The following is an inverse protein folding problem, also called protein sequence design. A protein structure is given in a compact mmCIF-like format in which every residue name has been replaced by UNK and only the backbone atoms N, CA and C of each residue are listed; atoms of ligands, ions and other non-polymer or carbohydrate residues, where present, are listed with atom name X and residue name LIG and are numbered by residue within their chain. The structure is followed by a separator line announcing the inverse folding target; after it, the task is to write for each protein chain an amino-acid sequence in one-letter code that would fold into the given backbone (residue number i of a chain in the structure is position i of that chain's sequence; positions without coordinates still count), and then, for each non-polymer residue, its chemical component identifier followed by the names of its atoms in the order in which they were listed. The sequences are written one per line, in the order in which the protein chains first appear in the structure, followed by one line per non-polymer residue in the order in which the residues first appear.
data_IF_853123859454
#
_entry.id   IF_853123859454
#
_cell.length_a   1.000
_cell.length_b   1.000
_cell.length_c   1.000
_cell.angle_alpha   90.00
_cell.angle_beta   90.00
_cell.angle_gamma   90.00
#
_symmetry.space_group_name_H-M   'P 1'
#
loop_
_entity.id
_entity.type
_entity.pdbx_description
1 polymer ?
#
# COMPACT_ATOMS: atom_id res chain seq x y z
N UNK A 1 -17.56 -23.39 15.92
CA UNK A 1 -17.54 -22.41 14.76
C UNK A 1 -17.76 -20.61 14.80
N UNK A 2 -16.66 -19.81 15.19
CA UNK A 2 -16.57 -18.60 15.81
C UNK A 2 -16.39 -18.00 14.58
N UNK A 3 -17.83 -17.44 13.63
CA UNK A 3 -17.77 -16.87 12.22
C UNK A 3 -17.16 -15.11 13.08
N UNK A 4 -15.65 -15.49 12.99
CA UNK A 4 -14.90 -13.85 13.14
C UNK A 4 -15.53 -13.30 11.85
N UNK A 5 -16.06 -11.84 11.98
CA UNK A 5 -16.86 -10.83 11.49
C UNK A 5 -15.64 -10.30 10.40
N UNK A 6 -15.81 -10.50 9.12
CA UNK A 6 -14.62 -9.89 8.24
C UNK A 6 -14.08 -8.70 8.71
N UNK A 7 -13.32 -8.20 8.98
CA UNK A 7 -12.57 -7.00 9.40
C UNK A 7 -12.78 -6.17 8.41
N UNK A 8 -13.71 -4.66 8.49
CA UNK A 8 -13.74 -3.26 7.48
C UNK A 8 -13.08 -3.76 7.05
N UNK A 9 -11.28 -3.73 6.75
CA UNK A 9 -10.92 -3.90 5.29
C UNK A 9 -11.48 -5.01 4.12
N UNK A 10 -11.49 -6.40 4.88
CA UNK A 10 -12.01 -7.39 4.01
C UNK A 10 -12.95 -6.63 3.35
N UNK A 11 -13.91 -6.20 4.25
CA UNK A 11 -15.48 -5.91 3.54
C UNK A 11 -15.33 -5.06 2.72
N UNK A 12 -13.84 -4.46 2.26
CA UNK A 12 -13.47 -3.08 1.61
C UNK A 12 -13.28 -4.00 0.13
N UNK A 13 -12.42 -4.70 0.45
CA UNK A 13 -11.68 -5.16 -0.38
C UNK A 13 -12.83 -6.41 -1.54
N UNK A 14 -13.69 -6.65 -0.72
CA UNK A 14 -14.46 -7.57 -1.00
C UNK A 14 -15.71 -6.93 -1.93
N UNK A 15 -16.45 -5.62 -1.53
CA UNK A 15 -17.37 -5.01 -2.00
C UNK A 15 -16.58 -4.20 -3.64
N UNK A 16 -15.80 -3.92 -3.68
CA UNK A 16 -14.74 -3.26 -4.50
C UNK A 16 -14.19 -4.30 -6.03
N UNK A 17 -14.37 -5.47 -5.09
CA UNK A 17 -14.22 -6.84 -6.01
C UNK A 17 -15.35 -7.15 -6.87
N UNK A 18 -16.46 -7.07 -6.29
CA UNK A 18 -17.93 -7.26 -6.41
C UNK A 18 -18.28 -5.82 -7.66
N UNK A 19 -17.98 -4.83 -7.16
CA UNK A 19 -18.27 -3.58 -8.06
C UNK A 19 -17.33 -3.79 -9.24
N UNK A 20 -16.26 -4.20 -9.39
CA UNK A 20 -15.07 -4.29 -10.42
C UNK A 20 -14.52 -5.43 -11.10
N UNK A 21 -14.45 -5.86 -11.68
CA UNK A 21 -14.34 -7.12 -12.74
C UNK A 21 -12.72 -7.40 -12.55
N UNK A 22 -11.99 -6.16 -13.28
CA UNK A 22 -10.40 -6.41 -13.56
C UNK A 22 -10.03 -6.33 -12.24
N UNK A 23 -10.53 -5.73 -10.92
CA UNK A 23 -10.50 -5.74 -9.73
C UNK A 23 -10.22 -6.99 -8.98
N UNK A 24 -11.37 -7.83 -9.05
CA UNK A 24 -11.66 -8.65 -8.46
C UNK A 24 -10.55 -10.07 -9.37
N UNK A 25 -10.28 -9.68 -10.57
CA UNK A 25 -9.28 -10.72 -11.71
C UNK A 25 -7.98 -10.55 -10.86
N UNK A 26 -7.55 -9.71 -10.47
CA UNK A 26 -6.41 -8.95 -9.50
C UNK A 26 -5.87 -9.40 -8.46
N UNK A 27 -7.16 -9.06 -7.51
CA UNK A 27 -7.47 -10.15 -6.13
C UNK A 27 -7.16 -11.25 -6.17
N UNK A 28 -8.03 -12.41 -7.21
CA UNK A 28 -7.75 -13.83 -7.31
C UNK A 28 -6.71 -14.19 -7.46
N UNK A 29 -5.38 -13.20 -7.78
CA UNK A 29 -4.17 -13.96 -8.46
C UNK A 29 -2.73 -13.60 -6.95
N UNK A 30 -3.90 -13.41 -5.78
CA UNK A 30 -2.94 -12.51 -4.42
C UNK A 30 -3.60 -14.33 -3.63
N UNK A 31 -2.10 -14.72 -2.51
CA UNK A 31 -2.92 -15.68 -1.48
C UNK A 31 -3.26 -15.29 -0.57
N UNK A 32 -4.26 -15.83 0.19
CA UNK A 32 -4.62 -15.25 1.45
C UNK A 32 -3.93 -14.42 1.94
N UNK A 33 -2.79 -14.46 2.35
CA UNK A 33 -1.41 -13.83 3.40
C UNK A 33 -1.88 -12.41 2.70
N UNK A 34 -1.51 -12.56 1.22
CA UNK A 34 -1.38 -11.08 0.63
C UNK A 34 -2.99 -10.19 0.94
N UNK A 35 -3.77 -11.39 0.28
CA UNK A 35 -5.21 -10.50 0.78
C UNK A 35 -5.27 -10.29 2.19
N UNK A 36 -5.20 -10.78 3.18
CA UNK A 36 -5.64 -10.65 4.35
C UNK A 36 -4.69 -9.40 5.29
N UNK A 37 -3.21 -9.35 4.69
CA UNK A 37 -2.32 -8.03 4.39
C UNK A 37 -2.53 -6.72 3.83
N UNK A 38 -3.47 -7.28 2.74
CA UNK A 38 -3.91 -5.89 2.33
C UNK A 38 -5.24 -5.15 2.97
N UNK A 39 -6.23 -6.20 3.22
CA UNK A 39 -7.05 -5.78 4.31
C UNK A 39 -6.87 -5.63 5.42
N UNK A 40 -5.65 -5.47 6.02
CA UNK A 40 -5.45 -4.59 7.37
C UNK A 40 -4.87 -3.40 7.18
N UNK A 41 -3.97 -3.39 5.88
CA UNK A 41 -3.58 -1.95 5.56
C UNK A 41 -4.43 -0.85 5.29
N UNK A 42 -5.46 -1.43 4.23
CA UNK A 42 -7.16 -0.52 4.21
C UNK A 42 -7.47 0.11 5.37
N UNK A 43 -7.86 -1.12 6.65
CA UNK A 43 -8.05 -0.48 7.44
C UNK A 43 -7.30 0.11 8.29
N UNK A 44 -5.84 -0.13 8.47
CA UNK A 44 -5.00 1.11 9.16
C UNK A 44 -4.97 2.25 8.54
N UNK A 45 -5.04 2.37 7.34
CA UNK A 45 -5.51 3.82 6.74
C UNK A 45 -5.98 4.64 7.41
N UNK A 46 -7.51 4.10 7.28
CA UNK A 46 -8.88 4.72 7.73
C UNK A 46 -8.79 4.87 8.64
N UNK A 47 -8.36 3.96 9.98
CA UNK A 47 -8.23 4.01 11.11
C UNK A 47 -7.24 5.41 11.67
N UNK A 48 -6.25 5.08 11.00
CA UNK A 48 -5.41 6.33 11.38
C UNK A 48 -5.45 7.46 10.67
N UNK A 49 -6.13 7.66 9.77
CA UNK A 49 -6.87 9.01 9.38
C UNK A 49 -7.86 9.63 10.34
N UNK A 50 -8.50 9.18 10.74
CA UNK A 50 -9.78 9.49 11.63
C UNK A 50 -9.26 9.71 12.98
N UNK A 51 -8.01 9.02 13.45
CA UNK A 51 -7.55 9.42 14.79
C UNK A 51 -6.71 10.46 14.44
N UNK A 52 -6.20 10.84 13.51
CA UNK A 52 -5.67 12.58 13.32
C UNK A 52 -6.27 13.23 12.04
N UNK A 53 -7.59 13.44 12.56
CA UNK A 53 -8.14 13.83 11.10
C UNK A 53 -7.91 15.72 11.22
N UNK A 54 -8.04 16.12 12.46
CA UNK A 54 -7.48 17.56 12.95
C UNK A 54 -6.26 17.98 12.44
N UNK A 55 -5.27 17.07 12.14
CA UNK A 55 -4.30 16.98 11.41
C UNK A 55 -3.68 17.06 9.82
N UNK A 56 -4.84 17.33 9.05
CA UNK A 56 -4.60 17.06 7.43
C UNK A 56 -3.39 16.81 6.88
N UNK A 57 -1.99 17.57 7.14
CA UNK A 57 -0.98 17.25 7.17
C UNK A 57 0.17 15.57 6.81
N UNK A 58 -0.75 15.76 8.34
CA UNK A 58 -0.44 13.93 8.48
C UNK A 58 -1.03 12.83 8.00
N UNK A 59 -2.09 13.11 7.89
CA UNK A 59 -3.21 11.91 6.97
C UNK A 59 -3.12 12.30 5.58
N UNK A 60 -2.57 13.15 4.93
CA UNK A 60 -2.00 13.34 3.78
C UNK A 60 -0.80 12.75 3.35
N UNK A 61 0.52 12.53 4.45
CA UNK A 61 1.25 12.59 4.48
C UNK A 61 1.58 10.27 4.50
N UNK A 62 0.46 10.10 5.25
CA UNK A 62 0.21 8.66 5.94
C UNK A 62 0.14 8.63 4.46
N UNK A 63 -1.49 8.70 3.84
CA UNK A 63 -1.80 8.40 2.90
C UNK A 63 -0.78 8.31 1.32
N UNK A 64 -0.16 9.82 1.37
CA UNK A 64 0.76 8.80 0.15
C UNK A 64 1.81 8.06 0.62
N UNK A 65 2.31 7.96 1.57
CA UNK A 65 3.01 6.58 2.08
C UNK A 65 2.71 5.56 1.68
N UNK A 66 1.07 5.45 1.96
CA UNK A 66 0.35 4.02 1.48
C UNK A 66 0.50 3.94 0.23
N UNK A 67 0.31 5.01 -0.44
CA UNK A 67 0.31 4.81 -2.05
C UNK A 67 1.53 4.48 -2.73
N UNK A 68 2.29 5.21 -2.21
CA UNK A 68 3.56 4.60 -2.91
C UNK A 68 4.11 3.11 -2.50
N UNK A 69 3.86 2.61 -1.54
CA UNK A 69 4.42 0.81 -1.20
C UNK A 69 2.96 0.23 -2.63
N UNK A 70 2.41 0.79 -2.96
CA UNK A 70 0.85 -0.12 -3.94
C UNK A 70 1.43 0.26 -5.42
N UNK A 71 2.49 1.30 -5.44
CA UNK A 71 3.19 1.10 -6.60
C UNK A 71 4.50 0.40 -7.22
N UNK A 72 4.69 -1.04 -5.70
CA UNK A 72 5.24 -2.09 -5.98
C UNK A 72 4.50 -2.89 -6.62
N UNK A 73 2.93 -2.84 -6.74
CA UNK A 73 2.52 -4.00 -7.13
C UNK A 73 2.03 -3.44 -8.74
N UNK A 74 2.48 -2.65 -8.99
CA UNK A 74 1.99 -2.10 -10.40
C UNK A 74 2.77 -3.68 -11.52
N UNK A 75 3.62 -4.11 -11.55
CA UNK A 75 4.18 -4.82 -12.09
C UNK A 75 3.73 -6.33 -11.99
N UNK A 76 2.66 -6.30 -10.89
CA UNK A 76 1.80 -7.72 -10.87
C UNK A 76 0.10 -6.90 -11.34
N UNK A 77 0.16 -6.03 -12.34
CA UNK A 77 -1.14 -5.88 -12.90
C UNK A 77 -1.84 -4.42 -11.78
N UNK A 78 -1.26 -4.34 -10.61
CA UNK A 78 -2.29 -3.55 -9.88
C UNK A 78 -2.45 -1.90 -10.64
N UNK A 79 -3.80 -1.62 -11.20
CA UNK A 79 -3.29 0.11 -11.72
C UNK A 79 -4.08 0.68 -10.55
N UNK A 80 -3.83 1.72 -11.09
CA UNK A 80 -4.46 3.25 -10.65
C UNK A 80 -5.91 3.31 -10.29
N UNK A 81 -6.40 3.29 -11.21
CA UNK A 81 -7.77 2.77 -11.23
C UNK A 81 -8.46 1.94 -9.89
N UNK A 82 -8.28 0.89 -9.81
CA UNK A 82 -8.48 0.28 -8.71
C UNK A 82 -8.76 1.31 -7.49
N UNK A 83 -7.84 2.08 -7.32
CA UNK A 83 -8.29 3.22 -6.01
C UNK A 83 -9.33 3.92 -6.02
N UNK A 84 -10.56 4.09 -7.12
CA UNK A 84 -11.56 4.35 -7.06
C UNK A 84 -12.29 3.49 -6.99
N UNK A 85 -12.22 2.70 -6.65
CA UNK A 85 -13.52 1.09 -6.92
C UNK A 85 -13.06 0.90 -5.47
N UNK A 86 -11.96 0.86 -4.76
CA UNK A 86 -11.56 0.81 -3.11
C UNK A 86 -12.07 1.75 -2.29
N UNK A 87 -11.99 3.37 -3.00
CA UNK A 87 -12.80 4.47 -2.21
C UNK A 87 -13.95 4.28 -1.99
N UNK A 88 -14.84 3.95 -3.43
CA UNK A 88 -16.50 3.64 -3.17
C UNK A 88 -16.44 2.87 -2.19
N UNK A 89 -15.89 1.58 -2.29
CA UNK A 89 -16.17 0.48 -1.12
C UNK A 89 -15.86 0.85 0.34
N UNK A 90 -14.80 2.23 0.46
CA UNK A 90 -14.44 2.38 1.72
C UNK A 90 -15.45 3.30 2.19
N UNK A 91 -16.20 4.05 1.75
CA UNK A 91 -17.63 5.40 1.51
C UNK A 91 -18.50 4.06 2.18
N UNK A 92 -19.11 3.20 1.11
CA UNK A 92 -20.29 2.40 1.65
C UNK A 92 -20.09 1.53 3.15
N UNK A 93 -19.07 1.16 3.22
CA UNK A 93 -18.59 0.38 3.98
C UNK A 93 -18.59 0.82 5.88
N UNK A 94 -18.16 2.41 5.71
CA UNK A 94 -18.16 3.24 6.52
C UNK A 94 -19.39 4.04 6.67
N UNK A 95 -20.08 4.11 5.66
CA UNK A 95 -21.75 4.60 6.12
C UNK A 95 -22.67 3.32 6.92
N UNK A 96 -21.65 2.19 6.25
CA UNK A 96 -23.15 0.98 6.95
C UNK A 96 -22.76 0.97 8.25
N UNK A 97 -21.16 0.95 8.86
CA UNK A 97 -20.75 1.60 9.98
C UNK A 97 -21.46 1.73 11.31
N UNK A 98 -21.78 3.03 10.60
CA UNK A 98 -22.72 3.86 11.42
C UNK A 98 -23.71 3.33 12.05
N UNK A 99 -25.02 2.85 11.26
CA UNK A 99 -25.39 1.73 12.00
C UNK A 99 -27.01 2.63 11.93
N UNK A 100 -27.01 3.61 10.91
CA UNK A 100 -27.88 4.48 11.46
C UNK A 100 -28.18 6.05 12.20
N UNK A 101 -26.96 5.72 13.41
CA UNK A 101 -26.49 7.30 14.46
C UNK A 101 -27.08 8.07 13.85
N UNK A 102 -26.46 8.67 12.79
CA UNK A 102 -26.79 9.73 11.82
C UNK A 102 -27.58 9.91 10.66
N UNK A 103 -28.20 10.58 10.06
CA UNK A 103 -28.40 11.19 8.95
C UNK A 103 -27.91 10.27 7.91
N UNK A 104 -28.56 9.59 6.66
CA UNK A 104 -27.36 8.76 5.61
C UNK A 104 -26.75 9.89 4.61
N UNK A 105 -27.49 10.89 4.59
CA UNK A 105 -26.46 12.33 3.41
C UNK A 105 -25.69 12.41 4.09
N UNK A 106 -25.76 12.94 5.67
CA UNK A 106 -25.14 13.59 6.04
C UNK A 106 -23.53 12.58 6.70
N UNK A 107 -23.84 11.33 6.63
CA UNK A 107 -22.66 10.33 7.25
C UNK A 107 -22.21 10.25 5.38
N UNK A 108 -22.91 10.17 4.57
CA UNK A 108 -22.35 9.52 3.38
C UNK A 108 -21.51 10.84 2.73
N UNK A 109 -21.97 12.29 3.13
CA UNK A 109 -20.78 13.51 2.91
C UNK A 109 -19.78 13.62 3.42
N UNK A 110 -19.96 12.86 4.90
CA UNK A 110 -18.06 13.40 5.91
C UNK A 110 -17.78 12.54 5.42
N UNK A 111 -18.13 11.53 4.95
CA UNK A 111 -16.86 9.86 4.33
C UNK A 111 -16.53 9.80 3.08
N UNK A 112 -17.19 10.92 2.56
CA UNK A 112 -17.12 10.78 0.97
C UNK A 112 -15.36 12.30 0.97
N UNK A 113 -15.97 13.15 1.86
CA UNK A 113 -15.10 14.37 1.88
C UNK A 113 -13.60 13.76 2.11
N UNK A 114 -13.69 13.05 3.45
CA UNK A 114 -12.47 12.08 3.79
C UNK A 114 -12.06 11.45 2.92
N UNK A 115 -12.45 10.66 2.96
CA UNK A 115 -12.48 9.45 1.93
C UNK A 115 -11.54 9.90 0.40
N UNK A 116 -11.73 10.64 0.30
CA UNK A 116 -11.76 11.87 -1.40
C UNK A 116 -10.69 12.21 -1.04
N UNK A 117 -10.37 12.91 0.24
CA UNK A 117 -8.80 13.16 0.42
C UNK A 117 -8.21 12.73 0.75
N UNK A 118 -8.06 11.33 1.61
CA UNK A 118 -7.20 10.59 1.38
C UNK A 118 -7.24 9.31 0.52
N UNK A 119 -7.69 9.24 -0.52
CA UNK A 119 -7.83 8.57 -1.72
C UNK A 119 -6.83 9.31 -2.82
N UNK A 120 -7.12 10.42 -2.94
CA UNK A 120 -6.44 12.04 -3.66
C UNK A 120 -4.73 11.53 -3.35
N UNK A 121 -4.46 11.77 -1.97
CA UNK A 121 -3.05 11.43 -1.36
C UNK A 121 -2.59 10.48 -2.07
N UNK A 122 -3.43 9.33 -1.94
CA UNK A 122 -2.63 8.00 -2.08
C UNK A 122 -2.66 7.73 -3.63
N UNK A 123 -3.38 8.38 -4.75
CA UNK A 123 -3.31 8.43 -5.90
C UNK A 123 -1.82 9.19 -6.15
N UNK A 124 -1.60 10.43 -5.45
CA UNK A 124 -0.64 11.15 -5.62
C UNK A 124 0.61 10.81 -5.24
N UNK A 125 0.99 9.35 -4.04
CA UNK A 125 1.93 9.10 -3.45
C UNK A 125 2.55 7.80 -4.61
N UNK A 126 1.01 6.97 -4.85
CA UNK A 126 1.51 5.46 -6.13
C UNK A 126 2.16 6.83 -7.63
N UNK A 127 1.53 7.59 -8.11
CA UNK A 127 2.13 8.42 -9.20
C UNK A 127 3.63 8.62 -8.98
N UNK A 128 3.64 9.41 -7.95
CA UNK A 128 5.38 9.78 -7.28
C UNK A 128 5.98 8.99 -7.59
N UNK A 129 5.75 7.54 -6.90
CA UNK A 129 6.76 6.70 -7.17
C UNK A 129 7.05 6.14 -8.36
N UNK A 130 5.68 5.50 -9.55
CA UNK A 130 5.68 5.19 -10.12
C UNK A 130 6.69 5.69 -11.07
N UNK A 131 6.38 7.39 -11.18
CA UNK A 131 7.21 8.39 -11.78
C UNK A 131 8.73 7.67 -11.58
N UNK A 132 9.26 7.93 -9.71
CA UNK A 132 10.44 7.70 -9.65
C UNK A 132 10.87 6.22 -10.38
N UNK A 133 10.52 5.08 -10.19
CA UNK A 133 10.45 4.16 -10.24
C UNK A 133 10.83 3.86 -11.85
N UNK A 134 10.30 4.82 -13.21
CA UNK A 134 10.53 4.51 -14.16
C UNK A 134 11.95 5.79 -14.59
N UNK A 135 12.57 6.84 -13.51
CA UNK A 135 13.47 7.64 -14.11
C UNK A 135 14.55 6.74 -13.40
N UNK A 136 15.09 6.38 -12.38
CA UNK A 136 15.50 5.23 -12.14
C UNK A 136 15.72 4.26 -13.16
N UNK A 137 14.96 3.37 -13.49
CA UNK A 137 14.68 2.27 -14.57
C UNK A 137 15.74 3.05 -15.56
N UNK A 138 15.53 4.62 -16.45
CA UNK A 138 15.93 4.97 -17.17
C UNK A 138 17.76 5.40 -17.04
N UNK A 139 17.89 5.80 -16.19
CA UNK A 139 19.89 5.67 -15.47
C UNK A 139 19.98 4.43 -15.49
N UNK A 140 19.35 3.08 -15.38
CA UNK A 140 19.89 1.84 -14.85
C UNK A 140 20.10 1.50 -16.15
N UNK A 141 18.91 1.46 -17.22
CA UNK A 141 19.08 1.44 -18.37
C UNK A 141 20.46 1.23 -19.66
N UNK A 142 21.06 2.29 -19.03
CA UNK A 142 22.19 3.04 -20.01
C UNK A 142 24.04 1.97 -18.71
N UNK A 143 23.61 1.26 -17.52
CA UNK A 143 24.79 0.76 -16.88
C UNK A 143 24.07 -0.40 -16.66
N UNK A 144 23.44 -1.83 -17.00
CA UNK A 144 23.57 -2.74 -16.34
C UNK A 144 22.25 -3.37 -15.84
N UNK A 145 21.55 -4.54 -16.03
CA UNK A 145 21.29 -5.77 -15.12
C UNK A 145 19.46 -5.59 -14.93
N UNK A 146 18.42 -5.89 -15.15
CA UNK A 146 17.47 -6.06 -14.84
C UNK A 146 17.17 -7.02 -13.80
N UNK A 147 17.72 -7.17 -13.03
CA UNK A 147 17.66 -8.17 -11.68
C UNK A 147 17.86 -7.50 -10.53
N UNK A 148 17.78 -6.36 -10.27
CA UNK A 148 17.57 -5.94 -8.86
C UNK A 148 16.58 -5.43 -7.88
N UNK A 149 15.04 -5.44 -8.91
CA UNK A 149 14.10 -5.03 -8.26
C UNK A 149 12.71 -5.78 -8.21
N UNK A 150 13.58 -6.98 -8.57
CA UNK A 150 12.48 -8.48 -8.16
C UNK A 150 13.21 -8.82 -6.76
N UNK A 151 14.40 -8.25 -6.41
CA UNK A 151 15.09 -8.77 -5.26
C UNK A 151 14.59 -8.13 -4.09
N UNK A 152 14.27 -6.70 -4.18
CA UNK A 152 13.94 -5.86 -2.96
C UNK A 152 12.19 -5.77 -2.94
N UNK A 153 11.32 -6.05 -3.97
CA UNK A 153 9.96 -5.96 -3.63
C UNK A 153 9.87 -6.91 -2.98
N UNK A 154 10.21 -8.66 -2.51
CA UNK A 154 9.80 -9.38 -1.96
C UNK A 154 10.35 -9.65 -0.22
N UNK A 155 11.17 -8.82 0.48
CA UNK A 155 11.68 -8.61 1.65
C UNK A 155 10.70 -7.89 2.36
N UNK A 156 9.46 -8.60 3.04
CA UNK A 156 9.07 -8.07 4.13
C UNK A 156 9.93 -8.94 5.13
N UNK A 157 9.77 -8.06 6.47
CA UNK A 157 10.51 -8.32 7.22
C UNK A 157 10.29 -9.83 8.50
N UNK A 158 10.96 -10.54 8.08
CA UNK A 158 10.70 -11.88 9.05
C UNK A 158 11.60 -11.83 10.42
N UNK A 159 11.28 -11.84 11.67
CA UNK A 159 12.10 -11.69 12.97
C UNK A 159 13.47 -12.54 12.83
N UNK A 160 13.35 -12.96 12.19
CA UNK A 160 14.86 -14.29 12.88
C UNK A 160 16.32 -14.05 11.82
N UNK A 161 16.62 -13.03 11.20
CA UNK A 161 17.82 -12.89 10.47
C UNK A 161 18.98 -11.55 10.79
N UNK A 162 18.99 -11.19 12.97
CA UNK A 162 19.65 -10.63 12.73
C UNK A 162 21.56 -11.13 13.39
N UNK A 163 21.58 -12.38 12.70
CA UNK A 163 23.07 -13.18 13.15
C UNK A 163 24.14 -13.75 11.87
N UNK A 164 23.38 -13.11 10.78
CA UNK A 164 23.60 -13.18 9.36
C UNK A 164 24.24 -12.63 8.50
N UNK A 165 24.16 -10.81 9.13
CA UNK A 165 24.19 -9.88 8.18
C UNK A 165 25.24 -8.91 9.20
N UNK A 166 25.81 -9.52 10.12
CA UNK A 166 27.07 -8.75 11.41
C UNK A 166 28.68 -9.75 10.26
N UNK A 167 28.79 -11.13 9.47
CA UNK A 167 29.93 -11.34 8.87
C UNK A 167 29.84 -10.73 7.34
N UNK A 168 28.65 -10.55 6.74
CA UNK A 168 29.13 -9.75 5.60
C UNK A 168 29.49 -8.23 5.42
N UNK A 169 29.02 -7.65 6.58
CA UNK A 169 29.43 -6.30 6.81
C UNK A 169 31.26 -6.07 7.11
N UNK A 170 31.70 -7.36 8.03
CA UNK A 170 33.13 -7.20 8.36
C UNK A 170 34.09 -7.72 7.15
N UNK A 171 33.19 -8.56 6.09
CA UNK A 171 34.57 -9.15 5.16
C UNK A 171 34.36 -7.77 3.72
N UNK A 172 33.48 -6.77 4.00
CA UNK A 172 33.51 -5.62 3.10
C UNK A 172 34.41 -4.21 3.70
N UNK A 173 34.71 -4.15 4.81
CA UNK A 173 35.63 -3.55 5.33
C UNK A 173 37.34 -3.81 5.44
N UNK A 174 37.25 -5.07 5.03
CA UNK A 174 38.79 -5.71 4.21
C UNK A 174 38.98 -5.60 3.25
N UNK A 175 38.56 -5.54 2.39
CA UNK A 175 38.52 -4.99 0.93
C UNK A 175 39.10 -3.27 0.56
N UNK A 176 38.66 -2.54 1.21
CA UNK A 176 38.70 -0.85 1.33
C UNK A 176 40.04 -0.74 1.84
N UNK A 177 41.08 -0.94 2.77
CA UNK A 177 42.34 -0.71 3.34
C UNK A 177 43.11 -0.86 2.81
N UNK A 178 43.26 -2.26 1.46
CA UNK A 178 44.32 -2.45 0.74
C UNK A 178 44.55 -2.25 -0.82
N UNK A 179 43.97 -0.96 -0.84
CA UNK A 179 43.96 -0.30 -2.22
C UNK A 179 44.17 1.04 -2.22
N UNK A 180 45.29 1.58 -1.36
CA UNK A 180 46.16 2.96 -1.95
C UNK A 180 47.01 2.27 -2.09
N UNK A 181 48.18 2.00 -2.83
CA UNK A 181 49.83 2.14 -3.12
C UNK A 181 49.71 3.12 -4.96
N UNK A 182 49.48 4.34 -5.29
CA UNK A 182 50.55 4.95 -5.57
C UNK A 182 50.94 5.82 -4.83
#
# INVERSE_FOLDING_TARGET
MVFLRPTMGDAILKRAANNRAELRAFLGRLNDQQLEHMGKQFYSLIAESVEKIDRAELVQQHARAFGETYAGLCHLGFRPDFFAALADAAIAECVKLDGGAHKRCETLLAWSQLIGAIFTSVRDGYYSRVRYQRRIFNYFYTDYCVNLITLLCLKTPSPNNYRLNIQKVLIKKRTFTNGRSL
#
